data_IF_472061923633
#
_entry.id   IF_472061923633
#
_cell.length_a   1.000
_cell.length_b   1.000
_cell.length_c   1.000
_cell.angle_alpha   90.00
_cell.angle_beta   90.00
_cell.angle_gamma   90.00
#
_symmetry.space_group_name_H-M   'P 1'
#
loop_
_entity.id
_entity.type
_entity.pdbx_description
1 polymer ?
#
# COMPACT_ATOMS: atom_id res chain seq x y z
N UNK A 1 31.05 -38.91 34.37
CA UNK A 1 31.06 -39.52 33.02
C UNK A 1 30.21 -38.97 32.58
N UNK A 2 30.66 -37.87 31.39
CA UNK A 2 31.74 -38.30 29.99
C UNK A 2 31.44 -39.06 28.81
N UNK A 3 30.33 -38.49 28.25
CA UNK A 3 30.06 -39.31 26.67
C UNK A 3 29.72 -37.76 25.19
N UNK A 4 30.81 -37.12 25.07
CA UNK A 4 31.53 -37.48 24.12
C UNK A 4 31.11 -38.68 23.29
N UNK A 5 30.34 -38.61 21.53
CA UNK A 5 31.32 -38.70 20.49
C UNK A 5 30.67 -38.66 19.31
N UNK A 6 30.71 -37.64 18.55
CA UNK A 6 30.91 -37.91 16.89
C UNK A 6 29.76 -38.06 15.72
N UNK A 7 29.25 -36.71 14.87
CA UNK A 7 30.01 -36.58 13.46
C UNK A 7 29.21 -37.70 12.45
N UNK A 8 28.74 -36.76 11.40
CA UNK A 8 28.65 -37.27 10.33
C UNK A 8 27.63 -36.42 9.42
N UNK A 9 27.89 -35.05 8.63
CA UNK A 9 28.89 -35.19 7.32
C UNK A 9 28.34 -35.75 6.42
N UNK A 10 27.47 -35.02 5.41
CA UNK A 10 26.95 -35.20 4.39
C UNK A 10 26.72 -34.08 3.49
N UNK A 11 28.01 -34.34 2.66
CA UNK A 11 27.88 -33.31 0.98
C UNK A 11 26.82 -33.62 0.26
N UNK A 12 26.20 -32.88 -0.17
CA UNK A 12 25.91 -32.78 -2.09
C UNK A 12 24.97 -31.76 -2.43
N UNK A 13 25.17 -30.63 -2.94
CA UNK A 13 26.45 -30.62 -4.41
C UNK A 13 25.67 -30.89 -5.29
N UNK A 14 24.58 -29.77 -6.04
CA UNK A 14 24.41 -29.83 -7.11
C UNK A 14 24.20 -28.32 -7.78
N UNK A 15 24.89 -28.14 -8.29
CA UNK A 15 24.90 -27.04 -9.18
C UNK A 15 24.47 -27.09 -10.60
N UNK A 16 23.12 -26.47 -10.81
CA UNK A 16 22.60 -25.88 -11.76
C UNK A 16 22.93 -24.81 -12.71
N UNK A 17 23.83 -25.20 -13.56
CA UNK A 17 24.63 -23.64 -14.90
C UNK A 17 23.80 -23.87 -16.12
N UNK A 18 22.40 -23.36 -16.37
CA UNK A 18 22.03 -23.07 -18.13
C UNK A 18 21.47 -21.86 -17.44
N UNK A 19 21.28 -21.10 -19.05
CA UNK A 19 22.24 -19.68 -19.52
C UNK A 19 21.35 -18.50 -19.83
N UNK A 20 22.32 -17.56 -20.18
CA UNK A 20 21.82 -16.50 -20.77
C UNK A 20 21.20 -16.65 -21.84
N UNK A 21 19.97 -15.82 -22.28
CA UNK A 21 19.87 -15.34 -23.81
C UNK A 21 19.11 -14.28 -23.90
N UNK A 22 19.38 -13.08 -24.61
CA UNK A 22 18.89 -12.19 -25.16
C UNK A 22 18.42 -11.85 -26.28
N UNK A 23 17.27 -11.23 -25.72
CA UNK A 23 16.45 -11.06 -27.40
C UNK A 23 15.69 -9.90 -27.23
N UNK A 24 16.61 -8.67 -27.40
CA UNK A 24 15.29 -7.30 -27.72
C UNK A 24 14.02 -7.44 -28.93
N UNK A 25 13.30 -7.16 -28.53
CA UNK A 25 12.44 -6.65 -29.49
C UNK A 25 11.51 -5.32 -29.43
N UNK A 26 12.78 -4.24 -29.96
CA UNK A 26 11.55 -2.75 -30.88
C UNK A 26 10.90 -3.26 -31.43
N UNK A 27 9.47 -2.07 -31.11
CA UNK A 27 8.31 -2.40 -32.20
C UNK A 27 7.07 -1.01 -31.65
N UNK A 28 7.95 -0.40 -32.20
CA UNK A 28 7.39 0.97 -32.49
C UNK A 28 6.02 1.10 -33.46
N UNK A 29 5.22 1.58 -33.06
CA UNK A 29 4.54 2.58 -34.02
C UNK A 29 3.14 3.29 -34.03
N UNK A 30 3.08 4.63 -34.01
CA UNK A 30 2.02 5.15 -33.47
C UNK A 30 0.94 5.30 -34.80
N UNK A 31 -0.22 4.96 -33.97
CA UNK A 31 -1.76 5.46 -34.64
C UNK A 31 -2.25 6.79 -33.20
N UNK A 32 -3.37 7.20 -33.24
CA UNK A 32 -4.23 7.72 -34.23
C UNK A 32 -4.35 9.54 -34.55
N UNK A 33 -4.00 9.59 -35.50
CA UNK A 33 -4.60 11.14 -35.75
C UNK A 33 -5.86 11.24 -36.82
N UNK A 34 -6.51 11.53 -36.66
CA UNK A 34 -7.75 11.85 -37.34
C UNK A 34 -8.65 12.77 -36.60
N UNK A 35 -8.10 14.07 -37.28
CA UNK A 35 -8.39 15.64 -37.03
C UNK A 35 -9.91 15.56 -37.91
N UNK A 36 -11.00 15.55 -37.70
CA UNK A 36 -11.98 16.05 -38.32
C UNK A 36 -12.66 17.02 -38.29
N UNK A 37 -12.59 17.91 -39.55
CA UNK A 37 -12.85 19.43 -40.26
C UNK A 37 -14.30 19.34 -39.59
N UNK A 38 -14.97 20.40 -39.21
CA UNK A 38 -15.69 20.95 -39.29
C UNK A 38 -16.29 22.35 -39.30
N UNK A 39 -16.20 23.48 -39.37
CA UNK A 39 -16.58 24.84 -38.97
C UNK A 39 -17.52 25.03 -40.58
N UNK A 40 -18.51 25.95 -40.58
CA UNK A 40 -19.70 26.72 -39.80
C UNK A 40 -20.49 27.08 -39.76
N UNK A 41 -21.23 27.37 -38.34
CA UNK A 41 -23.11 28.23 -38.82
C UNK A 41 -23.37 29.00 -37.82
N UNK A 42 -23.93 29.70 -38.80
CA UNK A 42 -24.31 31.17 -38.33
C UNK A 42 -25.69 30.99 -38.06
N UNK A 43 -25.99 32.13 -36.61
CA UNK A 43 -26.77 33.65 -36.61
C UNK A 43 -28.40 32.55 -36.77
N UNK A 44 -29.07 32.94 -35.00
CA UNK A 44 -30.35 33.65 -35.19
C UNK A 44 -31.06 33.18 -33.79
N UNK A 45 -31.42 34.49 -33.83
CA UNK A 45 -32.01 35.36 -32.34
C UNK A 45 -33.37 34.91 -32.40
N UNK A 46 -34.26 34.65 -31.10
CA UNK A 46 -34.94 34.97 -30.45
C UNK A 46 -35.42 34.01 -29.72
N UNK A 47 -36.23 34.44 -28.42
CA UNK A 47 -37.08 34.02 -28.11
C UNK A 47 -36.85 32.80 -27.28
N UNK A 48 -36.81 32.93 -25.32
CA UNK A 48 -36.92 32.00 -24.41
C UNK A 48 -36.58 32.74 -23.35
N UNK A 49 -37.36 34.00 -22.73
CA UNK A 49 -37.17 34.36 -21.20
C UNK A 49 -38.55 33.88 -20.62
N UNK A 50 -39.22 32.42 -20.91
CA UNK A 50 -40.53 32.04 -19.56
C UNK A 50 -40.55 30.65 -19.93
N UNK A 51 -39.48 30.08 -20.02
CA UNK A 51 -39.49 28.19 -19.65
C UNK A 51 -38.56 28.10 -18.05
N UNK A 52 -37.61 29.39 -17.75
CA UNK A 52 -36.65 28.77 -17.03
C UNK A 52 -36.81 28.72 -15.29
N UNK A 53 -38.17 29.29 -15.19
CA UNK A 53 -38.63 29.22 -13.79
C UNK A 53 -38.97 27.81 -13.13
N UNK A 54 -39.99 26.83 -14.19
CA UNK A 54 -40.62 25.58 -13.68
C UNK A 54 -39.54 24.63 -13.40
N UNK A 55 -38.71 24.38 -13.59
CA UNK A 55 -37.27 22.84 -13.14
C UNK A 55 -36.38 23.31 -12.79
N UNK A 56 -36.31 24.41 -11.57
CA UNK A 56 -35.34 25.10 -10.92
C UNK A 56 -36.12 24.22 -9.53
N UNK A 57 -37.34 24.01 -9.10
CA UNK A 57 -38.00 23.83 -7.97
C UNK A 57 -38.19 22.15 -7.72
N UNK A 58 -37.81 21.70 -8.69
CA UNK A 58 -38.20 19.92 -9.03
C UNK A 58 -36.85 19.18 -8.58
N UNK A 59 -35.64 20.08 -8.78
CA UNK A 59 -34.06 19.34 -8.29
C UNK A 59 -34.08 19.27 -7.22
N UNK A 60 -34.56 20.40 -6.42
CA UNK A 60 -34.20 20.58 -5.08
C UNK A 60 -34.69 19.56 -4.12
N UNK A 61 -36.19 19.29 -4.42
CA UNK A 61 -37.04 18.24 -3.77
C UNK A 61 -36.26 16.72 -3.72
N UNK A 62 -36.08 16.16 -4.95
CA UNK A 62 -35.51 15.21 -5.10
C UNK A 62 -33.81 15.01 -4.74
N UNK A 63 -32.48 16.38 -4.17
CA UNK A 63 -31.89 15.91 -3.59
C UNK A 63 -32.16 15.36 -1.44
N UNK A 64 -33.30 16.57 -1.12
CA UNK A 64 -33.63 16.47 0.10
C UNK A 64 -34.18 15.02 0.22
N UNK A 65 -35.03 14.10 -0.36
CA UNK A 65 -35.08 12.83 -0.27
C UNK A 65 -34.14 11.57 -0.46
N UNK A 66 -33.39 11.99 -1.31
CA UNK A 66 -31.80 11.04 -1.44
C UNK A 66 -31.43 10.93 -0.58
N UNK A 67 -31.15 12.21 0.08
CA UNK A 67 -30.27 12.22 1.65
C UNK A 67 -30.88 11.59 3.06
N UNK A 68 -32.19 11.59 2.95
CA UNK A 68 -32.91 10.62 4.10
C UNK A 68 -33.25 9.32 4.34
N UNK A 69 -32.85 8.61 2.62
CA UNK A 69 -32.75 7.09 2.09
C UNK A 69 -31.15 6.26 2.66
N UNK A 70 -30.24 7.00 2.98
CA UNK A 70 -29.24 6.47 3.05
C UNK A 70 -28.42 6.48 4.65
N UNK A 71 -29.62 6.51 5.58
CA UNK A 71 -29.11 5.98 7.18
C UNK A 71 -29.52 5.20 7.84
N UNK A 72 -29.81 3.95 7.09
CA UNK A 72 -29.60 2.47 7.62
C UNK A 72 -28.63 1.52 6.82
N UNK A 73 -27.72 1.59 7.63
CA UNK A 73 -26.73 1.01 7.09
C UNK A 73 -25.77 1.11 8.47
N UNK A 74 -26.50 0.60 9.65
CA UNK A 74 -25.31 0.48 10.88
C UNK A 74 -24.68 -0.60 11.06
N UNK A 75 -23.42 -0.98 9.82
CA UNK A 75 -22.49 -1.94 10.44
C UNK A 75 -22.07 -1.97 11.80
N UNK A 76 -22.84 -3.02 12.33
CA UNK A 76 -22.53 -3.06 13.73
C UNK A 76 -21.58 -3.15 14.31
N UNK A 77 -20.81 -2.17 15.03
CA UNK A 77 -19.05 -2.02 15.60
C UNK A 77 -19.16 -3.24 16.67
N UNK A 78 -18.43 -4.24 16.89
CA UNK A 78 -18.40 -5.35 17.50
C UNK A 78 -17.48 -4.83 18.89
N UNK A 79 -18.75 -4.91 20.05
CA UNK A 79 -18.62 -4.96 21.25
C UNK A 79 -17.60 -5.50 22.08
N UNK A 80 -16.54 -4.60 22.20
CA UNK A 80 -15.31 -5.85 22.71
C UNK A 80 -13.86 -4.99 23.26
N UNK A 81 -13.98 -3.35 23.18
CA UNK A 81 -12.65 -2.57 23.65
C UNK A 81 -12.78 -1.82 24.82
N UNK A 82 -12.39 -2.54 25.90
CA UNK A 82 -12.09 -1.58 27.26
C UNK A 82 -10.99 -0.84 27.24
N UNK A 83 -10.19 0.16 26.89
CA UNK A 83 -9.55 1.52 26.93
C UNK A 83 -9.59 2.85 25.67
N UNK A 84 -9.31 4.10 26.07
CA UNK A 84 -9.44 4.97 25.57
C UNK A 84 -8.85 4.95 24.18
N UNK A 85 -8.23 4.06 23.68
CA UNK A 85 -7.96 4.18 22.00
C UNK A 85 -8.64 3.49 21.19
N UNK A 86 -8.77 4.57 20.25
CA UNK A 86 -10.14 3.99 19.10
C UNK A 86 -9.30 3.43 18.34
N UNK A 87 -10.15 2.25 17.88
CA UNK A 87 -10.09 1.39 16.94
C UNK A 87 -10.96 1.67 15.62
N UNK A 88 -10.17 1.77 14.57
CA UNK A 88 -11.06 1.21 13.22
C UNK A 88 -10.24 0.21 12.59
N UNK A 89 -12.17 -0.02 11.94
CA UNK A 89 -11.88 -1.52 11.23
C UNK A 89 -11.13 -0.94 9.68
N UNK A 90 -10.72 -1.62 9.36
CA UNK A 90 -9.47 -1.32 8.04
C UNK A 90 -9.39 -2.53 6.66
N UNK A 91 -10.09 -3.52 7.47
CA UNK A 91 -10.12 -4.91 6.78
C UNK A 91 -11.33 -5.77 6.82
N UNK A 92 -12.26 -6.39 6.28
CA UNK A 92 -13.81 -7.17 6.31
C UNK A 92 -12.61 -8.69 6.26
N UNK A 93 -13.23 -9.62 6.95
CA UNK A 93 -13.15 -10.74 6.86
C UNK A 93 -12.54 -11.72 5.44
N UNK A 94 -13.69 -11.67 4.80
CA UNK A 94 -13.35 -11.81 3.33
C UNK A 94 -11.59 -11.56 2.47
N UNK A 95 -11.08 -10.33 3.40
CA UNK A 95 -10.45 -9.62 2.34
C UNK A 95 -9.23 -10.47 3.22
N UNK A 96 -8.53 -11.74 3.02
CA UNK A 96 -7.03 -12.15 3.65
C UNK A 96 -5.94 -11.86 2.68
N UNK A 97 -5.22 -11.22 3.40
CA UNK A 97 -3.45 -10.11 2.81
C UNK A 97 -2.82 -11.99 2.48
N UNK A 98 -1.99 -11.64 1.70
CA UNK A 98 -0.57 -12.97 1.42
C UNK A 98 0.13 -12.23 2.57
N UNK A 99 1.29 -13.59 3.15
CA UNK A 99 2.09 -13.08 3.86
C UNK A 99 3.30 -12.51 2.62
N UNK A 100 3.70 -11.27 2.97
CA UNK A 100 4.64 -10.33 2.15
C UNK A 100 4.36 -9.20 1.70
N UNK A 101 2.98 -9.20 1.24
CA UNK A 101 1.67 -8.84 0.41
C UNK A 101 1.38 -7.37 0.96
N UNK A 102 1.48 -6.72 0.34
CA UNK A 102 1.50 -4.78 0.79
C UNK A 102 -0.66 -4.70 0.47
N UNK A 103 -0.96 -3.77 1.03
CA UNK A 103 -2.38 -3.15 0.73
C UNK A 103 -2.63 -1.94 1.03
N UNK A 104 -2.87 -0.88 0.65
CA UNK A 104 -3.27 0.33 0.76
C UNK A 104 -4.87 -0.07 1.38
N UNK A 105 -5.35 0.42 2.52
CA UNK A 105 -6.34 0.96 3.35
C UNK A 105 -6.36 2.18 3.52
N UNK A 106 -8.08 2.37 3.90
CA UNK A 106 -8.39 3.99 4.02
C UNK A 106 -9.84 3.36 4.85
N UNK A 107 -10.09 4.06 6.00
CA UNK A 107 -11.18 4.27 6.71
C UNK A 107 -11.94 5.65 7.15
N UNK A 108 -12.74 5.89 7.98
CA UNK A 108 -12.78 7.72 8.19
C UNK A 108 -13.15 7.20 9.92
N UNK A 109 -12.46 7.99 10.17
CA UNK A 109 -12.07 8.67 11.44
C UNK A 109 -12.51 10.33 12.40
N UNK A 110 -13.49 10.35 12.41
CA UNK A 110 -14.15 11.86 12.52
C UNK A 110 -14.15 12.54 12.12
N UNK A 111 -15.07 11.37 10.65
CA UNK A 111 -15.48 12.32 9.74
C UNK A 111 -13.45 12.85 8.47
N UNK A 112 -12.87 12.30 8.99
CA UNK A 112 -11.53 12.52 7.89
C UNK A 112 -11.37 11.23 7.11
N UNK A 113 -10.87 11.10 6.22
CA UNK A 113 -10.29 9.91 5.63
C UNK A 113 -9.08 9.63 6.39
N UNK A 114 -8.92 8.48 6.34
CA UNK A 114 -7.05 7.79 7.29
C UNK A 114 -6.81 7.31 6.13
N UNK A 115 -5.19 6.80 5.70
CA UNK A 115 -5.01 6.07 4.61
C UNK A 115 -3.67 5.44 5.31
N UNK A 116 -3.58 3.85 5.12
CA UNK A 116 -2.84 3.35 6.07
C UNK A 116 -2.12 2.57 4.76
N UNK A 117 -0.90 1.71 5.33
CA UNK A 117 -0.33 0.51 4.44
C UNK A 117 -0.19 -0.36 5.10
N UNK A 118 -0.75 -1.46 5.19
CA UNK A 118 -0.97 -3.05 5.49
C UNK A 118 0.05 -4.05 4.94
N UNK A 119 0.57 -4.30 6.03
CA UNK A 119 1.24 -5.46 5.59
C UNK A 119 1.25 -6.75 6.40
N UNK A 120 1.14 -7.96 5.66
CA UNK A 120 0.69 -8.98 6.61
C UNK A 120 2.10 -10.01 6.48
N UNK A 121 2.38 -10.67 7.94
CA UNK A 121 3.82 -11.57 7.33
C UNK A 121 3.73 -11.88 9.49
N UNK A 122 4.17 -13.67 9.20
CA UNK A 122 3.95 -14.62 10.48
C UNK A 122 2.40 -14.52 10.95
N UNK A 123 1.59 -14.26 9.84
CA UNK A 123 0.13 -14.08 10.75
C UNK A 123 -0.08 -13.46 11.96
N UNK A 124 0.97 -11.64 11.38
CA UNK A 124 0.82 -10.60 12.02
C UNK A 124 0.35 -9.79 10.92
N UNK A 125 -0.24 -8.81 11.41
CA UNK A 125 -0.60 -7.39 10.81
C UNK A 125 0.19 -6.64 11.59
N UNK A 126 0.66 -5.81 10.38
CA UNK A 126 1.24 -4.40 10.84
C UNK A 126 0.81 -2.88 9.78
N UNK A 127 0.80 -2.40 10.17
CA UNK A 127 -0.25 -1.15 9.49
C UNK A 127 1.02 -0.20 9.85
N UNK A 128 1.15 0.78 8.52
CA UNK A 128 2.35 1.79 8.54
C UNK A 128 1.75 3.11 7.42
N UNK A 129 2.00 4.61 7.95
CA UNK A 129 1.69 5.65 7.09
C UNK A 129 2.28 5.25 5.60
N UNK A 130 1.19 6.10 4.84
CA UNK A 130 1.15 5.25 2.92
C UNK A 130 2.44 6.18 2.41
N UNK A 131 2.70 7.29 3.01
CA UNK A 131 3.66 8.03 2.60
C UNK A 131 5.39 7.66 2.94
N UNK A 132 6.24 7.25 2.12
CA UNK A 132 7.57 6.93 2.66
C UNK A 132 8.11 7.80 2.92
N UNK A 133 9.41 7.81 4.20
CA UNK A 133 9.57 8.81 5.00
C UNK A 133 10.77 9.59 3.97
N UNK A 134 11.56 9.34 3.08
CA UNK A 134 12.03 9.69 2.03
C UNK A 134 11.77 10.64 1.19
N UNK A 135 10.97 9.91 0.00
CA UNK A 135 10.53 10.35 -1.05
C UNK A 135 8.97 10.56 -1.06
N UNK A 136 8.70 10.30 0.10
CA UNK A 136 6.70 10.63 0.20
C UNK A 136 5.97 10.18 -0.75
N UNK A 137 6.55 9.40 -1.81
CA UNK A 137 6.00 8.58 -2.64
C UNK A 137 5.33 7.46 -1.55
N UNK A 138 4.18 7.39 -2.59
CA UNK A 138 2.81 6.20 -1.39
C UNK A 138 3.69 4.57 -1.25
N UNK A 139 3.28 3.62 -0.39
CA UNK A 139 3.97 2.25 -0.28
C UNK A 139 3.04 0.97 -0.87
N UNK A 140 2.24 1.47 -1.46
CA UNK A 140 1.30 0.76 -2.11
C UNK A 140 1.92 -0.58 -2.99
N UNK A 141 2.81 -0.53 -3.13
CA UNK A 141 3.72 -1.34 -4.22
C UNK A 141 4.77 -1.98 -3.32
N UNK A 142 4.94 -1.52 -1.90
CA UNK A 142 6.41 -1.92 -1.30
C UNK A 142 6.32 -3.11 -1.32
N UNK A 143 7.80 -3.68 -1.11
CA UNK A 143 8.03 -5.07 -1.19
C UNK A 143 8.54 -5.29 0.37
N UNK A 144 7.94 -6.17 0.98
CA UNK A 144 8.37 -6.43 2.48
C UNK A 144 9.06 -7.83 1.91
N UNK A 145 10.54 -7.19 3.09
CA UNK A 145 11.53 -7.83 3.04
C UNK A 145 11.93 -8.25 4.56
N UNK A 146 12.97 -9.52 4.45
CA UNK A 146 13.29 -9.46 5.76
C UNK A 146 14.75 -9.54 6.01
N UNK A 147 15.00 -8.75 7.02
CA UNK A 147 15.99 -8.18 7.61
C UNK A 147 16.62 -9.26 8.53
N UNK A 148 17.86 -9.64 8.04
CA UNK A 148 19.26 -10.63 8.37
C UNK A 148 20.39 -9.93 8.96
N UNK A 149 20.65 -10.55 10.11
CA UNK A 149 21.75 -9.99 10.97
C UNK A 149 23.03 -9.44 10.21
N UNK A 150 23.61 -8.42 9.76
CA UNK A 150 24.27 -7.03 9.65
C UNK A 150 23.40 -6.66 8.38
N UNK A 151 22.82 -6.20 8.37
CA UNK A 151 21.55 -5.21 7.90
C UNK A 151 21.14 -5.70 6.31
N UNK A 152 21.45 -6.79 5.85
CA UNK A 152 21.10 -7.16 4.89
C UNK A 152 19.32 -7.87 4.60
N UNK A 153 18.89 -7.15 3.71
CA UNK A 153 17.37 -7.52 3.22
C UNK A 153 17.15 -8.48 2.08
N UNK A 154 16.64 -9.19 2.86
CA UNK A 154 16.29 -10.55 1.56
C UNK A 154 15.05 -10.15 0.85
N UNK A 155 14.14 -11.08 0.28
CA UNK A 155 13.14 -11.02 -0.48
C UNK A 155 12.56 -12.23 0.32
N UNK A 156 11.19 -12.24 0.95
CA UNK A 156 10.50 -13.36 1.20
C UNK A 156 9.77 -14.06 0.16
N UNK A 157 10.83 -15.64 0.44
CA UNK A 157 10.50 -16.90 -0.63
C UNK A 157 9.25 -17.11 0.18
N UNK A 158 8.14 -17.62 -1.15
CA UNK A 158 6.72 -18.41 -0.58
C UNK A 158 7.57 -19.95 0.20
N UNK A 159 6.89 -20.54 0.57
CA UNK A 159 6.72 -21.63 1.53
C UNK A 159 7.81 -21.63 2.78
N UNK A 160 8.80 -21.01 2.58
CA UNK A 160 9.63 -21.39 3.94
C UNK A 160 8.76 -20.68 5.34
N UNK A 161 9.08 -21.12 6.33
CA UNK A 161 8.44 -21.22 7.92
C UNK A 161 8.58 -19.75 8.28
N UNK A 162 7.74 -18.80 8.75
CA UNK A 162 7.46 -17.57 8.69
C UNK A 162 8.09 -17.39 10.84
N UNK A 163 9.29 -17.28 10.53
CA UNK A 163 9.21 -16.56 12.13
C UNK A 163 8.58 -15.28 12.70
N UNK A 164 8.01 -15.32 13.44
CA UNK A 164 6.74 -14.40 14.68
C UNK A 164 8.18 -13.55 14.75
N UNK A 165 9.11 -13.49 15.31
CA UNK A 165 10.21 -12.47 15.76
C UNK A 165 11.10 -11.82 14.89
N UNK A 166 11.56 -12.51 13.32
CA UNK A 166 11.87 -11.78 12.66
C UNK A 166 12.10 -10.48 12.57
N UNK A 167 13.04 -9.50 12.24
CA UNK A 167 12.47 -8.55 12.29
C UNK A 167 12.25 -8.31 10.21
N UNK A 168 11.10 -7.42 10.19
CA UNK A 168 10.96 -7.51 8.81
C UNK A 168 11.14 -5.38 7.99
N UNK A 169 11.17 -5.47 7.41
CA UNK A 169 10.74 -4.24 6.75
C UNK A 169 9.86 -4.01 5.37
N UNK A 170 9.53 -2.79 5.17
CA UNK A 170 8.89 -2.15 3.93
C UNK A 170 9.84 -1.80 2.98
N UNK A 171 10.28 -1.66 1.77
CA UNK A 171 10.97 -1.38 0.55
C UNK A 171 10.33 -0.45 -0.20
N UNK A 172 10.31 1.08 -0.20
CA UNK A 172 9.93 1.73 -1.12
C UNK A 172 10.33 1.62 -2.50
N UNK A 173 8.75 1.38 -3.45
CA UNK A 173 9.14 1.04 -4.67
C UNK A 173 9.78 2.31 -5.78
N UNK A 174 10.07 3.28 -5.08
CA UNK A 174 10.74 4.44 -5.74
C UNK A 174 11.91 4.19 -5.29
N UNK A 175 12.08 4.76 -4.75
CA UNK A 175 13.75 4.82 -3.87
C UNK A 175 14.60 4.11 -3.13
N UNK A 176 13.71 2.48 -3.09
CA UNK A 176 14.29 1.59 -2.64
C UNK A 176 14.98 1.80 -0.81
N UNK A 177 14.05 2.66 -0.45
CA UNK A 177 14.39 3.12 1.31
C UNK A 177 13.54 2.15 1.67
N UNK A 178 14.45 1.43 2.98
CA UNK A 178 13.67 0.61 3.91
C UNK A 178 12.94 0.75 5.07
N UNK A 179 12.15 0.71 5.61
CA UNK A 179 11.38 0.95 7.11
C UNK A 179 11.04 -0.41 7.46
N UNK A 180 11.60 -0.03 8.97
CA UNK A 180 11.26 -1.39 9.62
C UNK A 180 9.82 -1.13 10.19
N UNK A 181 9.42 -2.66 9.77
CA UNK A 181 7.37 -2.23 10.23
C UNK A 181 6.91 -2.42 11.29
N UNK A 182 7.71 -2.45 12.38
CA UNK A 182 7.07 -2.68 13.69
C UNK A 182 8.02 -1.62 14.18
N UNK A 183 9.08 -0.96 14.11
CA UNK A 183 9.63 0.54 14.89
C UNK A 183 9.41 1.74 13.74
N UNK A 184 9.03 1.65 12.55
CA UNK A 184 8.69 2.84 11.49
C UNK A 184 10.13 3.44 11.46
N UNK A 185 11.50 2.85 11.95
CA UNK A 185 12.54 3.30 12.06
C UNK A 185 13.01 2.82 10.43
N UNK A 186 14.19 3.79 9.93
CA UNK A 186 15.21 3.47 8.86
C UNK A 186 15.86 2.47 9.25
N UNK A 187 15.70 1.14 8.01
CA UNK A 187 16.17 -0.06 8.35
C UNK A 187 17.32 -0.48 6.92
N UNK A 188 18.05 -1.93 7.96
CA UNK A 188 19.13 -2.07 6.62
C UNK A 188 19.78 -1.38 5.68
N UNK A 189 20.67 -1.47 4.87
CA UNK A 189 21.51 -0.48 3.85
C UNK A 189 20.83 0.06 2.73
N UNK A 190 20.46 1.01 3.17
CA UNK A 190 19.87 2.30 2.11
C UNK A 190 20.42 2.24 1.04
N UNK A 191 19.76 2.09 -0.22
CA UNK A 191 20.50 2.16 -1.40
C UNK A 191 21.03 3.06 -1.63
N UNK A 192 22.36 3.18 -1.61
CA UNK A 192 23.37 4.17 -1.75
C UNK A 192 23.22 4.42 -3.31
N UNK A 193 22.64 5.35 -3.90
CA UNK A 193 21.83 5.88 -5.44
C UNK A 193 23.04 5.51 -6.18
N UNK A 194 22.47 3.94 -7.16
CA UNK A 194 23.04 4.12 -8.47
C UNK A 194 22.33 4.85 -9.63
N UNK A 195 20.77 5.52 -8.85
CA UNK A 195 20.15 6.38 -9.90
C UNK A 195 20.63 7.55 -9.17
N UNK A 196 21.41 7.94 -9.22
CA UNK A 196 22.66 9.10 -9.02
C UNK A 196 23.45 9.16 -10.08
N UNK A 197 23.32 8.73 -10.80
CA UNK A 197 24.51 8.83 -11.78
C UNK A 197 24.02 9.47 -13.24
N UNK A 198 22.43 9.44 -13.56
CA UNK A 198 21.87 9.90 -14.53
C UNK A 198 20.53 10.91 -14.95
N UNK A 199 19.83 10.95 -13.71
CA UNK A 199 18.70 11.41 -13.53
C UNK A 199 18.23 12.69 -12.88
N UNK A 200 19.37 12.88 -11.70
CA UNK A 200 18.90 13.79 -10.68
C UNK A 200 19.97 14.75 -10.02
N UNK A 201 20.37 15.74 -10.71
CA UNK A 201 21.10 17.22 -10.22
C UNK A 201 19.90 17.85 -9.04
N UNK A 202 18.86 17.01 -9.08
CA UNK A 202 17.42 18.14 -8.80
C UNK A 202 16.40 17.32 -7.49
N UNK A 203 16.71 15.83 -7.19
CA UNK A 203 16.33 15.45 -6.24
C UNK A 203 16.81 15.12 -4.98
N UNK A 204 17.00 16.29 -4.42
CA UNK A 204 17.72 16.43 -3.14
C UNK A 204 17.92 14.82 -2.31
N UNK A 205 19.33 15.21 -1.65
CA UNK A 205 19.88 14.27 -0.86
C UNK A 205 18.99 14.63 0.71
N UNK A 206 17.86 14.41 0.58
CA UNK A 206 17.08 14.23 1.59
C UNK A 206 16.95 12.66 2.54
N UNK A 207 17.88 13.17 3.79
CA UNK A 207 18.06 11.71 4.35
C UNK A 207 16.10 11.35 4.86
N UNK A 208 16.07 9.89 5.08
CA UNK A 208 14.85 8.78 4.96
C UNK A 208 14.84 9.77 6.31
N UNK A 209 13.32 9.77 6.81
CA UNK A 209 12.39 9.79 7.74
C UNK A 209 11.94 8.86 8.17
N UNK A 210 11.87 8.46 9.49
CA UNK A 210 11.17 7.41 10.21
C UNK A 210 9.38 7.09 9.88
N UNK A 211 9.22 6.30 9.22
CA UNK A 211 7.61 6.34 8.82
C UNK A 211 6.87 6.33 10.15
N UNK A 212 5.49 6.69 10.38
CA UNK A 212 4.63 6.48 11.65
C UNK A 212 3.91 4.93 11.51
N UNK A 213 4.55 4.07 12.75
CA UNK A 213 3.63 2.69 13.07
C UNK A 213 2.19 3.18 13.55
N UNK A 214 1.39 1.68 13.18
CA UNK A 214 0.53 2.00 13.90
C UNK A 214 0.00 0.35 14.72
N UNK A 215 -0.38 0.08 15.54
CA UNK A 215 -1.46 -0.90 16.60
C UNK A 215 -2.08 -1.77 15.58
N UNK A 216 -1.75 -2.70 14.91
CA UNK A 216 -2.91 -3.28 14.13
C UNK A 216 -3.84 -4.62 14.88
N UNK A 217 -4.39 -5.33 14.85
CA UNK A 217 -5.15 -6.14 15.76
C UNK A 217 -6.14 -6.98 14.86
N UNK A 218 -5.91 -8.45 14.29
CA UNK A 218 -7.01 -9.15 14.45
C UNK A 218 -8.27 -9.55 15.42
N UNK A 219 -9.19 -9.20 15.04
CA UNK A 219 -10.57 -9.09 16.02
C UNK A 219 -10.66 -11.04 16.00
N UNK A 220 -11.22 -11.54 16.94
CA UNK A 220 -12.43 -12.48 16.38
C UNK A 220 -12.87 -13.17 15.33
N UNK A 221 -13.56 -12.33 14.93
CA UNK A 221 -14.26 -11.65 13.68
C UNK A 221 -13.17 -12.19 12.28
N UNK A 222 -12.40 -12.04 12.54
CA UNK A 222 -11.20 -12.11 11.30
C UNK A 222 -10.95 -10.51 10.85
N UNK A 223 -11.64 -10.14 11.23
CA UNK A 223 -11.38 -8.40 10.60
C UNK A 223 -10.52 -7.73 11.46
N UNK A 224 -9.70 -6.81 10.57
CA UNK A 224 -8.07 -5.89 10.89
C UNK A 224 -8.97 -4.99 11.50
N UNK A 225 -8.28 -4.19 12.51
CA UNK A 225 -8.45 -3.17 12.98
C UNK A 225 -7.26 -2.43 13.48
N UNK A 226 -7.12 -1.15 13.33
CA UNK A 226 -6.00 -0.52 13.61
C UNK A 226 -6.24 0.79 14.34
N UNK A 227 -4.92 1.10 15.08
CA UNK A 227 -6.07 1.91 16.79
C UNK A 227 -5.27 3.42 15.95
N UNK A 228 -5.97 3.89 16.11
CA UNK A 228 -5.65 5.71 15.48
C UNK A 228 -5.71 6.50 16.88
N UNK A 229 -4.47 7.24 17.10
CA UNK A 229 -4.64 8.50 17.79
C UNK A 229 -5.05 9.36 17.86
#
# INVERSE_FOLDING_TARGET
MSTSTRILAFLSMVVMLVPLADAFSLGSSAGWQTQAVVRPATRSTKSTTTMMMAKKNRRERRYAEAKKKKSSGSKQQPSGATSSAKWLQVLDNTSELEPGSVKVVSGKYKGEDRVFTLAAYGGTYYAVSEACGRCKFPLINGKVKLLTGGGKAEDLKPGVEQDPEAEIAIACPLCGAMFNLRTGEIAGEQPKGLAQVLVSKVVSQTPAESITTHQAQVLSTGAVVVRVD
#
